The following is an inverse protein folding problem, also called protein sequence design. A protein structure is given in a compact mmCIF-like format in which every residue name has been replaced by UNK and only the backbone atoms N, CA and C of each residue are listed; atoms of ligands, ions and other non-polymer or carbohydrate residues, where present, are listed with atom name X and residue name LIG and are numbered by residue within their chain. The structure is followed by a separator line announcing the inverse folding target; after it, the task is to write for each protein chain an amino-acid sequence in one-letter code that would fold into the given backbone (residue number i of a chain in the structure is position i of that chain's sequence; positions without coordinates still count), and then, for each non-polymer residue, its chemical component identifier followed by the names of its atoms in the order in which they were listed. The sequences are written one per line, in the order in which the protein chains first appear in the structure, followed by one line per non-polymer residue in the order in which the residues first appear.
data_IF_907489552622
#
_entry.id   IF_907489552622
#
_cell.length_a   1.000
_cell.length_b   1.000
_cell.length_c   1.000
_cell.angle_alpha   90.00
_cell.angle_beta   90.00
_cell.angle_gamma   90.00
#
_symmetry.space_group_name_H-M   'P 1'
#
loop_
_entity.id
_entity.type
_entity.pdbx_description
1 polymer ?
#
# COMPACT_ATOMS: atom_id res chain seq x y z
N UNK A 1 14.77 -9.22 14.11
CA UNK A 1 15.54 -7.70 13.79
C UNK A 1 15.85 -8.38 12.08
N UNK A 2 16.75 -9.84 11.76
CA UNK A 2 16.93 -9.99 10.46
C UNK A 2 15.90 -9.76 9.63
N UNK A 3 14.85 -10.44 9.84
CA UNK A 3 13.78 -10.87 8.61
C UNK A 3 13.24 -9.40 8.29
N UNK A 4 13.18 -7.84 9.39
CA UNK A 4 12.77 -7.23 9.04
C UNK A 4 14.19 -5.77 8.04
N UNK A 5 15.40 -6.24 7.99
CA UNK A 5 16.29 -5.98 7.33
C UNK A 5 15.84 -6.39 5.71
N UNK A 6 15.54 -7.94 6.16
CA UNK A 6 15.58 -8.51 4.51
C UNK A 6 14.34 -7.80 3.90
N UNK A 7 13.25 -7.95 4.77
CA UNK A 7 12.20 -7.24 4.13
C UNK A 7 12.43 -5.49 3.37
N UNK A 8 13.26 -4.77 4.25
CA UNK A 8 13.80 -3.39 3.87
C UNK A 8 14.58 -3.65 2.34
N UNK A 9 15.24 -4.15 2.21
CA UNK A 9 16.87 -4.65 1.24
C UNK A 9 15.59 -5.23 0.23
N UNK A 10 15.01 -5.48 0.14
CA UNK A 10 14.09 -6.16 -0.90
C UNK A 10 13.07 -5.41 -1.19
N UNK A 11 12.19 -4.88 -0.73
CA UNK A 11 11.42 -3.50 -1.13
C UNK A 11 12.39 -2.65 -1.59
N UNK A 12 13.42 -1.81 -0.97
CA UNK A 12 14.40 -1.07 -1.52
C UNK A 12 14.70 -1.50 -2.58
N UNK A 13 15.06 -2.19 -3.26
CA UNK A 13 15.71 -3.35 -4.56
C UNK A 13 14.90 -3.03 -5.48
N UNK A 14 13.44 -3.66 -5.06
CA UNK A 14 11.99 -3.30 -5.87
C UNK A 14 11.80 -2.04 -6.34
N UNK A 15 11.37 -0.51 -5.42
CA UNK A 15 11.27 0.47 -5.69
C UNK A 15 12.43 0.88 -6.30
N UNK A 16 13.39 0.92 -6.36
CA UNK A 16 14.79 1.07 -7.03
C UNK A 16 14.64 0.77 -8.52
N UNK A 17 14.23 -0.11 -8.97
CA UNK A 17 13.61 -0.56 -10.22
C UNK A 17 12.72 0.01 -11.31
N UNK A 18 11.93 0.26 -10.12
CA UNK A 18 10.05 1.49 -10.50
C UNK A 18 10.94 2.54 -12.20
N UNK A 19 10.40 3.24 -12.40
CA UNK A 19 10.40 4.67 -13.24
C UNK A 19 10.01 5.21 -11.55
N UNK A 20 10.93 6.92 -11.58
CA UNK A 20 10.10 7.66 -10.99
C UNK A 20 9.06 8.49 -11.53
N UNK A 21 8.51 8.03 -12.85
CA UNK A 21 6.70 8.56 -12.92
C UNK A 21 6.26 7.05 -13.85
N UNK A 22 5.17 6.69 -12.90
CA UNK A 22 4.75 5.65 -13.34
C UNK A 22 3.13 5.96 -14.02
N UNK A 23 2.69 4.66 -14.90
CA UNK A 23 1.94 5.16 -15.73
C UNK A 23 0.72 4.05 -14.99
N UNK A 24 -0.29 4.36 -14.88
CA UNK A 24 -1.57 3.59 -14.06
C UNK A 24 -3.22 4.11 -14.61
N UNK A 25 -3.32 3.27 -15.46
CA UNK A 25 -4.92 2.56 -16.10
C UNK A 25 -5.76 3.07 -15.26
N UNK A 26 -6.71 3.46 -15.40
CA UNK A 26 -8.34 3.79 -14.49
C UNK A 26 -9.19 2.33 -15.00
N UNK A 27 -9.79 2.38 -13.87
CA UNK A 27 -10.14 2.75 -12.63
C UNK A 27 -8.77 2.08 -11.89
N UNK A 28 -8.86 3.63 -10.85
CA UNK A 28 -7.63 2.88 -9.54
C UNK A 28 -8.58 3.91 -8.49
N UNK A 29 -7.82 3.28 -7.26
CA UNK A 29 -8.17 4.17 -6.01
C UNK A 29 -7.04 4.14 -5.34
N UNK A 30 -6.85 5.83 -5.38
CA UNK A 30 -5.55 6.11 -4.24
C UNK A 30 -6.19 6.91 -3.22
N UNK A 31 -5.21 7.13 -2.10
CA UNK A 31 -4.79 6.56 -0.56
C UNK A 31 -3.76 7.92 -0.52
N UNK A 32 -4.40 8.80 0.21
CA UNK A 32 -3.43 9.94 0.84
C UNK A 32 -3.13 9.30 2.06
N UNK A 33 -2.79 10.38 2.70
CA UNK A 33 -1.64 10.11 3.60
C UNK A 33 -2.26 9.21 5.11
N UNK A 34 -1.30 9.02 5.37
CA UNK A 34 -1.68 7.79 7.20
C UNK A 34 -1.17 8.12 7.94
N UNK A 35 0.13 8.18 7.99
CA UNK A 35 0.86 9.04 9.03
C UNK A 35 0.49 8.10 10.41
N UNK A 36 1.01 6.67 10.17
CA UNK A 36 0.72 6.22 11.59
C UNK A 36 -0.58 5.47 11.88
N UNK A 37 -1.45 5.35 11.34
CA UNK A 37 -2.79 5.28 11.78
C UNK A 37 -3.11 3.28 10.94
N UNK A 38 -2.72 3.19 11.47
CA UNK A 38 -2.91 0.90 11.47
C UNK A 38 -4.09 0.71 11.32
N UNK A 39 -5.04 1.28 12.30
CA UNK A 39 -6.34 0.66 11.66
C UNK A 39 -7.24 1.21 10.73
N UNK A 40 -6.81 2.52 10.30
CA UNK A 40 -7.49 3.07 8.62
C UNK A 40 -7.07 2.66 7.59
N UNK A 41 -5.75 2.17 7.66
CA UNK A 41 -5.42 1.14 6.71
C UNK A 41 -5.60 0.06 6.58
N UNK A 42 -5.77 -0.88 7.73
CA UNK A 42 -6.45 -2.24 7.53
C UNK A 42 -7.84 -2.27 6.92
N UNK A 43 -9.05 -0.79 7.39
CA UNK A 43 -9.73 -0.76 6.90
C UNK A 43 -10.19 -0.80 5.13
N UNK A 44 -8.81 0.15 4.73
CA UNK A 44 -8.78 0.33 3.34
C UNK A 44 -8.12 -0.58 2.48
N UNK A 45 -7.75 -1.43 3.11
CA UNK A 45 -6.81 -2.81 2.56
C UNK A 45 -8.26 -3.69 2.62
N UNK A 46 -9.02 -3.98 3.76
CA UNK A 46 -10.37 -4.89 3.60
C UNK A 46 -11.44 -4.00 2.61
N UNK A 47 -11.19 -3.06 2.22
CA UNK A 47 -12.33 -2.56 1.37
C UNK A 47 -11.51 -3.00 0.06
N UNK A 48 -10.52 -2.79 -0.72
CA UNK A 48 -9.66 -3.14 -1.57
C UNK A 48 -10.02 -4.56 -1.84
N UNK A 49 -9.67 -5.79 -0.73
CA UNK A 49 -9.96 -7.03 -0.98
C UNK A 49 -11.70 -7.68 -0.83
N UNK A 50 -12.17 -7.20 -0.51
CA UNK A 50 -13.61 -7.34 -0.76
C UNK A 50 -14.22 -6.87 -1.80
N UNK A 51 -13.81 -5.89 -2.71
CA UNK A 51 -13.50 -5.75 -3.95
C UNK A 51 -13.61 -6.25 -4.95
N UNK A 52 -12.35 -7.28 -4.58
CA UNK A 52 -11.56 -8.18 -5.66
C UNK A 52 -12.11 -8.96 -5.91
N UNK A 53 -11.96 -9.34 -7.39
CA UNK A 53 -12.64 -10.63 -8.21
C UNK A 53 -14.23 -10.52 -8.32
N UNK A 54 -14.89 -9.69 -7.62
CA UNK A 54 -16.65 -9.32 -7.93
C UNK A 54 -16.56 -9.37 -9.35
N UNK A 55 -17.37 -9.80 -9.80
CA UNK A 55 -18.55 -8.76 -11.18
C UNK A 55 -19.45 -7.65 -10.61
N UNK A 56 -19.24 -6.97 -9.98
CA UNK A 56 -19.56 -5.83 -9.98
C UNK A 56 -19.43 -4.70 -10.89
N UNK A 57 -20.56 -4.05 -11.51
CA UNK A 57 -20.44 -3.25 -13.01
C UNK A 57 -19.19 -1.91 -13.12
N UNK A 58 -18.38 -2.08 -11.89
CA UNK A 58 -18.04 -0.34 -12.01
C UNK A 58 -16.49 -0.13 -11.32
N UNK A 59 -15.90 -1.67 -10.34
CA UNK A 59 -15.05 -1.36 -9.72
C UNK A 59 -14.48 -2.18 -9.05
N UNK A 60 -13.77 -3.32 -10.08
CA UNK A 60 -13.76 -4.36 -9.55
C UNK A 60 -11.93 -5.33 -10.07
N UNK A 61 -11.23 -4.08 -10.63
CA UNK A 61 -9.83 -4.28 -11.14
C UNK A 61 -9.06 -2.95 -10.57
N UNK A 62 -9.67 -2.05 -9.68
CA UNK A 62 -8.58 -1.18 -8.89
C UNK A 62 -7.28 -1.43 -8.71
N UNK A 63 -6.27 -0.63 -9.47
CA UNK A 63 -5.15 -0.81 -9.19
C UNK A 63 -4.84 0.30 -7.74
N UNK A 64 -4.59 -0.12 -6.55
CA UNK A 64 -4.52 1.13 -5.30
C UNK A 64 -2.95 1.69 -5.41
N UNK A 65 -3.13 2.97 -5.20
CA UNK A 65 -1.85 4.13 -5.03
C UNK A 65 -1.45 4.80 -3.97
N UNK A 66 -0.62 4.86 -3.40
CA UNK A 66 -0.67 5.31 -2.12
C UNK A 66 0.49 6.38 -2.20
N UNK A 67 0.19 8.08 -2.09
CA UNK A 67 0.62 9.27 -2.24
C UNK A 67 1.67 9.26 -1.64
N UNK A 68 2.21 8.87 -0.34
CA UNK A 68 3.18 8.78 0.56
C UNK A 68 2.55 9.54 2.46
N UNK A 69 3.52 10.01 2.80
CA UNK A 69 3.28 10.33 4.14
C UNK A 69 2.30 9.00 5.15
N UNK A 70 3.76 7.84 4.74
CA UNK A 70 3.07 6.74 6.09
C UNK A 70 3.20 6.83 7.21
N UNK A 71 3.97 7.73 8.17
CA UNK A 71 4.64 7.78 9.57
C UNK A 71 4.76 8.85 9.66
N UNK A 72 5.23 9.24 10.97
CA UNK A 72 5.37 10.02 11.63
C UNK A 72 4.75 10.99 12.29
N UNK A 73 2.99 11.02 12.32
CA UNK A 73 2.77 11.28 13.50
C UNK A 73 1.60 10.56 14.75
N UNK A 74 1.61 9.23 14.14
CA UNK A 74 0.49 8.39 14.45
C UNK A 74 1.56 7.33 15.47
N UNK A 75 0.99 6.20 16.42
CA UNK A 75 2.03 5.46 17.34
C UNK A 75 2.13 4.56 16.33
N UNK A 76 1.55 3.89 15.24
CA UNK A 76 1.77 2.77 14.60
C UNK A 76 2.66 2.74 13.26
N UNK A 77 3.69 3.52 13.35
CA UNK A 77 4.54 3.93 12.57
C UNK A 77 4.96 2.86 11.56
N UNK A 78 5.71 1.76 12.27
CA UNK A 78 6.45 0.69 11.46
C UNK A 78 5.33 -0.43 11.14
N UNK A 79 4.33 -0.46 11.71
CA UNK A 79 3.53 -1.67 11.45
C UNK A 79 2.61 -1.22 9.86
N UNK A 80 2.56 0.20 10.07
CA UNK A 80 2.18 0.75 8.82
C UNK A 80 2.90 0.38 7.30
N UNK A 81 4.01 0.28 7.62
CA UNK A 81 5.47 0.27 6.29
C UNK A 81 5.60 -1.09 6.34
N UNK A 82 5.59 -1.93 7.59
CA UNK A 82 5.63 -3.24 7.28
C UNK A 82 4.56 -3.88 6.42
N UNK A 83 3.18 -3.42 7.05
CA UNK A 83 1.58 -4.14 6.17
C UNK A 83 1.86 -3.21 4.74
N UNK A 84 2.08 -2.02 4.44
CA UNK A 84 2.54 -1.53 3.09
C UNK A 84 3.58 -2.64 2.36
N UNK A 85 4.01 -2.60 2.44
CA UNK A 85 5.72 -3.64 2.19
C UNK A 85 5.25 -4.89 1.53
N UNK A 86 4.35 -5.85 2.43
CA UNK A 86 3.93 -6.73 2.34
C UNK A 86 2.72 -7.06 1.83
N UNK A 87 1.67 -6.21 1.86
CA UNK A 87 0.76 -6.00 0.99
C UNK A 87 0.68 -6.21 -0.36
N UNK A 88 2.07 -5.13 -0.78
CA UNK A 88 2.53 -5.28 -2.30
C UNK A 88 3.19 -6.59 -2.96
N UNK A 89 2.75 -7.49 -2.81
CA UNK A 89 3.20 -8.84 -3.00
C UNK A 89 1.75 -10.11 -3.60
#
# INVERSE_FOLDING_TARGET
MLELSTLLDDATEMLRRQPSLLEIKAPSAVVGDLHGQYEDLIRILMIFEKTRGKKVPDFTERKSMFFGDYVDRGTYSLECIVLLLLFDK
#
